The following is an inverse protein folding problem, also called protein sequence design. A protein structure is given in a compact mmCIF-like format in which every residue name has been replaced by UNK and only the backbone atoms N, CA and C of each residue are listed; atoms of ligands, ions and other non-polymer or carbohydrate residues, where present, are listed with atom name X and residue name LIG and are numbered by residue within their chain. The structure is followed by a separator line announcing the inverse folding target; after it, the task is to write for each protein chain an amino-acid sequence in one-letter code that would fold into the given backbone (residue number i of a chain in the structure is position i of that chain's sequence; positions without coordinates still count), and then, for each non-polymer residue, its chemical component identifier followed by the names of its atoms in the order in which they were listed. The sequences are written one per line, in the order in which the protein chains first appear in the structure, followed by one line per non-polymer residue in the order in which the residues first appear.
data_IF_154571864973
#
_entry.id   IF_154571864973
#
_cell.length_a   1.000
_cell.length_b   1.000
_cell.length_c   1.000
_cell.angle_alpha   90.00
_cell.angle_beta   90.00
_cell.angle_gamma   90.00
#
_symmetry.space_group_name_H-M   'P 1'
#
loop_
_entity.id
_entity.type
_entity.pdbx_description
1 polymer ?
#
# COMPACT_ATOMS: atom_id res chain seq x y z
N UNK A 1 -3.32 -3.61 3.55
CA UNK A 1 -2.80 -3.07 4.35
C UNK A 1 -1.75 -1.67 4.31
N UNK A 2 -0.90 -2.28 3.50
CA UNK A 2 -0.01 -0.99 3.78
C UNK A 2 -0.53 0.59 3.23
N UNK A 3 -1.43 0.73 2.98
CA UNK A 3 -2.21 2.08 2.99
C UNK A 3 -2.84 2.19 4.57
N UNK A 4 -2.98 1.18 5.11
CA UNK A 4 -4.22 1.83 6.20
C UNK A 4 -2.62 1.98 6.97
N UNK A 5 -1.96 1.16 7.09
CA UNK A 5 -0.39 1.32 7.85
C UNK A 5 -0.06 2.74 7.91
N UNK A 6 -0.11 3.38 6.95
CA UNK A 6 0.58 5.04 6.52
C UNK A 6 0.32 5.86 7.36
N UNK A 7 -2.00 5.55 7.22
CA UNK A 7 -2.59 6.02 7.81
C UNK A 7 -2.38 6.16 9.47
N UNK A 8 -2.43 5.38 10.15
CA UNK A 8 -2.38 4.48 11.47
C UNK A 8 -1.15 4.74 12.11
N UNK A 9 0.31 4.84 10.96
CA UNK A 9 1.45 5.06 11.94
C UNK A 9 1.96 6.85 11.58
N UNK A 10 1.42 7.41 11.31
CA UNK A 10 1.62 8.80 10.66
C UNK A 10 2.06 9.72 11.79
N UNK A 11 1.21 9.45 12.96
CA UNK A 11 1.46 9.94 14.20
C UNK A 11 2.77 9.63 14.79
N UNK A 12 3.22 8.71 14.46
CA UNK A 12 4.67 7.88 15.12
C UNK A 12 5.74 8.58 13.93
N UNK A 13 5.97 8.37 12.84
CA UNK A 13 6.66 8.60 11.88
C UNK A 13 6.71 10.23 11.29
N UNK A 14 5.95 10.92 11.60
CA UNK A 14 5.65 12.33 10.40
C UNK A 14 6.83 12.92 11.30
N UNK A 15 6.99 13.17 12.58
CA UNK A 15 8.53 13.55 12.67
C UNK A 15 10.01 13.26 12.37
N UNK A 16 10.16 12.43 12.06
CA UNK A 16 11.31 11.60 11.16
C UNK A 16 11.20 11.98 9.81
N UNK A 17 10.26 12.39 9.15
CA UNK A 17 10.08 12.98 7.71
C UNK A 17 9.74 14.19 7.64
N UNK A 18 9.38 14.91 8.35
CA UNK A 18 8.81 16.24 8.71
C UNK A 18 9.41 17.46 10.03
N UNK A 19 10.97 16.83 10.50
CA UNK A 19 11.04 17.71 11.63
C UNK A 19 10.97 19.16 11.77
N UNK A 20 9.69 19.66 12.15
CA UNK A 20 8.65 21.10 12.65
C UNK A 20 8.75 21.18 14.59
N UNK A 21 8.90 22.27 14.84
CA UNK A 21 8.77 22.43 16.38
C UNK A 21 6.95 22.19 16.44
N UNK A 22 6.40 22.23 15.64
CA UNK A 22 5.18 22.17 15.61
C UNK A 22 4.55 21.08 15.01
N UNK A 23 4.03 19.98 16.07
CA UNK A 23 3.70 18.72 15.52
C UNK A 23 2.38 18.59 14.33
N UNK A 24 1.57 19.47 14.61
CA UNK A 24 0.27 19.96 13.65
C UNK A 24 1.03 19.90 12.49
N UNK A 25 2.02 20.71 12.27
CA UNK A 25 2.88 21.22 10.59
C UNK A 25 3.10 19.93 9.80
N UNK A 26 3.83 18.88 10.93
CA UNK A 26 4.25 17.46 10.60
C UNK A 26 3.42 16.75 10.30
N UNK A 27 2.31 16.93 11.18
CA UNK A 27 0.81 15.71 10.72
C UNK A 27 0.25 16.14 9.15
N UNK A 28 0.16 17.80 9.48
CA UNK A 28 -0.57 18.10 7.83
C UNK A 28 0.69 17.58 6.33
N UNK A 29 1.89 17.85 6.75
CA UNK A 29 2.70 17.49 5.78
C UNK A 29 2.42 15.87 5.54
N UNK A 30 2.63 14.92 6.16
CA UNK A 30 2.13 13.72 6.13
C UNK A 30 0.98 13.47 5.52
N UNK A 31 -0.04 14.07 6.16
CA UNK A 31 -1.54 14.07 5.20
C UNK A 31 -1.54 14.39 3.49
N UNK A 32 -1.28 15.19 3.83
CA UNK A 32 -0.78 16.25 2.20
C UNK A 32 0.26 15.06 1.20
N UNK A 33 1.36 14.20 2.12
CA UNK A 33 1.64 13.57 1.34
C UNK A 33 1.20 12.11 0.88
N UNK A 34 0.03 11.70 1.97
CA UNK A 34 -1.23 10.73 1.96
C UNK A 34 -2.03 11.55 0.33
N UNK A 35 -2.31 12.16 0.53
CA UNK A 35 -3.44 13.01 -0.40
C UNK A 35 -2.97 12.99 -1.75
N UNK A 36 -1.67 12.88 -2.02
CA UNK A 36 -1.00 13.03 -2.75
C UNK A 36 -1.19 11.68 -3.45
N UNK A 37 -0.67 10.47 -2.90
CA UNK A 37 -0.81 9.66 -3.24
C UNK A 37 -2.40 8.87 -3.55
N UNK A 38 -3.31 9.55 -3.00
CA UNK A 38 -4.58 9.13 -3.20
C UNK A 38 -5.08 9.76 -4.89
N UNK A 39 -4.51 11.06 -5.39
CA UNK A 39 -4.36 11.43 -6.55
C UNK A 39 -4.14 10.04 -7.78
N UNK A 40 -3.14 9.77 -7.07
CA UNK A 40 -2.15 9.11 -8.33
C UNK A 40 -2.86 7.74 -8.68
N UNK A 41 -3.85 7.42 -7.84
CA UNK A 41 -5.07 5.92 -7.70
C UNK A 41 -5.71 6.15 -9.69
N UNK A 42 -6.79 7.55 -9.64
CA UNK A 42 -7.32 7.52 -11.53
C UNK A 42 -6.18 7.08 -12.23
N UNK A 43 -4.88 7.46 -12.22
CA UNK A 43 -3.63 7.30 -13.42
C UNK A 43 -3.12 6.04 -13.11
N UNK A 44 -3.10 5.36 -12.04
CA UNK A 44 -3.00 3.66 -11.57
C UNK A 44 -3.98 2.81 -12.41
N UNK A 45 -5.36 3.65 -12.35
CA UNK A 45 -6.25 2.41 -12.77
C UNK A 45 -6.18 3.01 -14.62
N UNK A 46 -5.32 3.59 -15.05
CA UNK A 46 -5.46 3.95 -16.40
C UNK A 46 -4.42 3.36 -16.96
N UNK A 47 -2.96 3.34 -16.22
CA UNK A 47 -1.84 3.01 -16.73
C UNK A 47 -1.71 1.32 -16.48
N UNK A 48 -2.22 0.78 -15.12
CA UNK A 48 -2.33 -0.75 -15.28
C UNK A 48 -3.26 -1.32 -15.23
N UNK A 49 -4.27 -0.57 -15.60
CA UNK A 49 -5.36 -1.15 -16.53
C UNK A 49 -4.99 -1.30 -18.02
N UNK A 50 -4.61 -0.61 -19.15
CA UNK A 50 -4.04 -0.65 -20.17
C UNK A 50 -2.77 -1.84 -20.05
N UNK A 51 -1.97 -1.82 -19.05
CA UNK A 51 -1.13 -2.97 -19.03
C UNK A 51 -1.95 -4.14 -18.64
N UNK A 52 -2.89 -4.40 -18.16
CA UNK A 52 -3.86 -5.80 -17.50
C UNK A 52 -4.26 -6.06 -19.14
N UNK A 53 -4.64 -5.22 -19.79
CA UNK A 53 -5.74 -5.56 -21.59
C UNK A 53 -4.39 -6.02 -22.30
N UNK A 54 -3.28 -5.54 -22.34
CA UNK A 54 -2.10 -5.79 -22.75
C UNK A 54 -1.31 -7.35 -23.06
N UNK A 55 -1.32 -7.30 -21.08
CA UNK A 55 -0.11 -8.30 -21.04
C UNK A 55 -1.05 -9.41 -19.96
N UNK A 56 -2.28 -9.48 -19.82
CA UNK A 56 -3.18 -9.85 -18.83
C UNK A 56 -3.52 -9.31 -17.09
N UNK A 57 -4.30 -9.94 -16.96
CA UNK A 57 -4.75 -9.79 -15.56
C UNK A 57 -3.52 -10.19 -14.69
N UNK A 58 -3.09 -11.57 -14.53
CA UNK A 58 -2.31 -11.84 -13.94
C UNK A 58 -1.10 -11.20 -13.50
N UNK A 59 -0.44 -10.70 -15.00
CA UNK A 59 0.52 -9.93 -15.00
C UNK A 59 0.85 -8.75 -14.60
N UNK A 60 -0.36 -7.68 -14.53
CA UNK A 60 -0.83 -6.27 -13.98
C UNK A 60 -0.85 -6.62 -12.41
N UNK A 61 -1.75 -7.67 -11.96
CA UNK A 61 -2.04 -7.76 -10.34
C UNK A 61 -0.39 -8.04 -10.13
N UNK A 62 0.49 -8.88 -10.15
CA UNK A 62 1.99 -9.39 -9.95
C UNK A 62 2.53 -7.82 -9.79
N UNK A 63 2.35 -7.10 -11.09
CA UNK A 63 3.15 -5.94 -11.35
C UNK A 63 3.18 -4.98 -10.20
N UNK A 64 1.43 -5.00 -10.05
CA UNK A 64 1.11 -3.77 -8.47
C UNK A 64 1.70 -4.61 -6.89
N UNK A 65 1.23 -5.58 -7.35
CA UNK A 65 2.08 -6.36 -5.79
C UNK A 65 3.36 -5.72 -5.50
N UNK A 66 4.24 -5.75 -6.72
CA UNK A 66 5.31 -5.51 -6.26
C UNK A 66 5.85 -4.33 -6.40
N UNK A 67 4.99 -3.21 -6.59
CA UNK A 67 5.30 -1.80 -6.90
C UNK A 67 4.97 -1.16 -5.63
N UNK A 68 3.87 -2.10 -4.95
CA UNK A 68 3.80 -2.12 -3.46
C UNK A 68 4.12 -2.22 -2.51
N UNK A 69 4.92 -3.64 -2.62
CA UNK A 69 6.23 -4.03 -1.65
C UNK A 69 7.03 -3.22 -1.59
N UNK A 70 7.83 -2.88 -2.84
CA UNK A 70 9.10 -2.06 -3.34
C UNK A 70 8.80 -0.39 -2.29
N UNK A 71 7.78 0.07 -2.38
CA UNK A 71 7.59 1.08 -2.04
C UNK A 71 7.42 0.96 -0.20
N UNK A 72 6.87 0.18 0.28
CA UNK A 72 6.55 -0.16 1.80
C UNK A 72 7.98 -0.24 2.60
N UNK A 73 9.02 -1.55 1.58
CA UNK A 73 10.34 -1.42 1.63
C UNK A 73 10.95 0.20 2.07
N UNK A 74 10.68 0.67 0.86
CA UNK A 74 11.73 1.80 0.58
C UNK A 74 11.62 2.85 1.84
N UNK A 75 10.30 2.73 2.53
CA UNK A 75 9.46 3.85 3.22
C UNK A 75 10.29 3.20 4.99
N UNK A 76 10.30 2.01 4.90
CA UNK A 76 10.61 1.43 6.17
C UNK A 76 12.20 1.42 6.08
N UNK A 77 13.03 1.65 5.08
CA UNK A 77 14.39 1.66 5.06
C UNK A 77 14.97 2.83 4.91
N UNK A 78 14.36 3.92 4.92
CA UNK A 78 14.43 5.19 4.62
C UNK A 78 15.07 5.95 5.73
N UNK A 79 16.19 6.79 5.82
CA UNK A 79 17.05 6.97 7.14
C UNK A 79 15.92 8.34 7.22
N UNK A 80 15.87 9.01 8.74
CA UNK A 80 15.37 10.31 9.17
C UNK A 80 16.01 11.34 8.25
N UNK A 81 14.93 12.55 8.56
CA UNK A 81 15.51 13.68 7.53
C UNK A 81 16.94 14.30 8.30
N UNK A 82 17.49 13.51 9.70
CA UNK A 82 18.22 14.08 10.05
C UNK A 82 19.32 13.69 9.90
N UNK A 83 19.42 12.39 9.29
CA UNK A 83 20.64 11.82 8.63
C UNK A 83 20.74 12.07 7.15
N UNK A 84 19.76 12.34 6.37
CA UNK A 84 19.42 12.90 4.57
C UNK A 84 19.15 13.82 4.44
N UNK A 85 18.23 14.29 5.08
CA UNK A 85 17.61 15.94 5.09
C UNK A 85 17.08 15.81 4.37
N UNK A 86 16.44 16.72 3.41
CA UNK A 86 15.10 17.07 2.59
C UNK A 86 15.59 15.75 1.34
N UNK A 87 15.73 14.76 1.72
CA UNK A 87 15.66 13.48 0.28
C UNK A 87 14.73 12.64 1.24
N UNK A 88 14.63 12.62 2.97
CA UNK A 88 13.57 11.58 3.02
C UNK A 88 12.55 12.13 3.20
N UNK A 89 11.82 13.29 2.84
CA UNK A 89 10.66 13.44 2.41
C UNK A 89 10.27 13.16 1.03
N UNK A 90 11.74 13.65 0.00
CA UNK A 90 11.35 13.49 -1.29
C UNK A 90 11.10 11.18 -1.24
N UNK A 91 11.93 11.20 -1.02
CA UNK A 91 11.88 9.55 -0.87
C UNK A 91 10.47 8.96 -0.62
N UNK A 92 10.08 9.50 0.61
CA UNK A 92 8.53 8.88 0.58
C UNK A 92 7.49 9.79 -0.18
N UNK A 93 7.45 10.74 -0.58
CA UNK A 93 6.97 11.36 -1.47
C UNK A 93 6.21 10.43 -3.01
N UNK A 94 8.12 10.25 -3.13
CA UNK A 94 8.14 9.35 -4.40
C UNK A 94 7.12 7.18 -4.17
N UNK A 95 7.81 7.20 -3.03
CA UNK A 95 7.13 5.48 -2.55
C UNK A 95 5.73 5.90 -2.57
N UNK A 96 4.95 6.93 -1.94
CA UNK A 96 3.63 7.20 -2.06
C UNK A 96 2.76 7.56 -3.39
N UNK A 97 3.45 8.16 -4.37
CA UNK A 97 3.54 7.83 -5.65
C UNK A 97 2.70 6.82 -6.13
N UNK A 98 3.85 6.00 -6.60
CA UNK A 98 4.22 4.67 -6.73
C UNK A 98 2.92 3.58 -6.26
N UNK A 99 3.05 3.78 -4.38
CA UNK A 99 2.25 3.16 -4.19
C UNK A 99 0.58 3.26 -4.54
N UNK A 100 0.40 4.74 -4.88
CA UNK A 100 -1.05 5.07 -4.81
C UNK A 100 -1.07 4.96 -6.45
N UNK A 101 -0.28 4.85 -7.29
CA UNK A 101 -0.27 4.42 -8.81
C UNK A 101 -0.53 2.73 -8.73
N UNK A 102 -0.05 1.71 -7.90
CA UNK A 102 -0.10 0.29 -8.40
C UNK A 102 -1.67 -0.19 -7.11
N UNK A 103 -2.09 0.92 -6.18
CA UNK A 103 -3.31 0.56 -5.78
C UNK A 103 -4.33 0.84 -6.81
N UNK A 104 -4.25 2.06 -7.62
CA UNK A 104 -5.38 2.38 -8.76
C UNK A 104 -5.55 1.20 -9.44
N UNK A 105 -4.71 0.91 -10.02
CA UNK A 105 -4.60 -0.38 -11.20
C UNK A 105 -4.90 -1.35 -10.35
N UNK A 106 -4.77 -2.13 -8.79
CA UNK A 106 -4.92 -3.16 -8.76
C UNK A 106 -6.67 -3.28 -8.62
N UNK A 107 -6.74 -1.85 -7.69
CA UNK A 107 -8.38 -2.17 -7.55
C UNK A 107 -9.52 -2.49 -8.50
N UNK A 108 -9.35 -1.83 -9.91
CA UNK A 108 -10.24 -2.18 -11.43
C UNK A 108 -9.15 -3.03 -11.83
N UNK A 109 -7.88 -3.88 -11.77
CA UNK A 109 -7.43 -5.35 -11.95
C UNK A 109 -8.44 -6.53 -11.48
N UNK A 110 -8.73 -6.69 -10.31
CA UNK A 110 -8.92 -7.06 -9.34
C UNK A 110 -10.09 -7.19 -9.86
N UNK A 111 -11.24 -6.08 -9.41
CA UNK A 111 -12.62 -6.07 -9.95
C UNK A 111 -12.79 -7.00 -10.82
N UNK A 112 -12.37 -6.41 -12.26
CA UNK A 112 -12.42 -7.26 -13.42
C UNK A 112 -12.01 -8.62 -13.17
N UNK A 113 -10.74 -9.15 -12.83
CA UNK A 113 -10.32 -11.06 -13.22
C UNK A 113 -11.33 -11.32 -11.68
N UNK A 114 -12.15 -10.94 -10.88
CA UNK A 114 -13.08 -11.61 -10.14
C UNK A 114 -14.65 -11.90 -10.69
N UNK A 115 -14.40 -10.86 -11.73
CA UNK A 115 -16.00 -10.76 -12.34
C UNK A 115 -15.59 -11.70 -13.60
N UNK A 116 -14.45 -11.78 -14.14
CA UNK A 116 -14.63 -12.36 -15.48
C UNK A 116 -14.28 -14.22 -14.94
N UNK A 117 -13.51 -14.21 -13.63
CA UNK A 117 -13.99 -15.80 -12.93
C UNK A 117 -14.27 -16.43 -12.53
N UNK A 118 -15.99 -15.48 -12.52
CA UNK A 118 -17.18 -15.82 -11.57
C UNK A 118 -18.02 -16.36 -12.60
N UNK A 119 -18.82 -17.93 -12.09
CA UNK A 119 -19.84 -18.46 -12.83
C UNK A 119 -20.65 -17.88 -13.18
N UNK A 120 -21.59 -17.39 -14.42
CA UNK A 120 -22.91 -16.78 -14.41
C UNK A 120 -23.98 -17.17 -13.60
N UNK A 121 -24.52 -15.78 -13.13
CA UNK A 121 -25.63 -15.78 -11.68
C UNK A 121 -24.64 -15.34 -10.71
N UNK A 122 -23.47 -15.47 -10.33
CA UNK A 122 -22.51 -14.90 -9.09
C UNK A 122 -21.88 -13.89 -9.20
N UNK A 123 -21.67 -13.23 -10.07
CA UNK A 123 -20.82 -11.90 -10.43
C UNK A 123 -20.83 -11.45 -9.30
N UNK A 124 -21.70 -10.76 -8.67
CA UNK A 124 -21.77 -9.87 -7.58
C UNK A 124 -21.39 -10.46 -6.21
N UNK A 125 -21.83 -11.69 -5.75
CA UNK A 125 -20.69 -12.35 -4.76
C UNK A 125 -19.24 -12.48 -4.93
N UNK A 126 -18.45 -12.71 -6.25
CA UNK A 126 -17.27 -12.77 -6.50
C UNK A 126 -17.04 -11.59 -6.24
N UNK A 127 -17.30 -10.56 -6.71
CA UNK A 127 -16.99 -8.85 -6.60
C UNK A 127 -17.23 -8.44 -5.32
N UNK A 128 -18.12 -8.88 -4.35
CA UNK A 128 -17.93 -8.82 -2.67
C UNK A 128 -16.32 -9.07 -2.09
N UNK A 129 -16.25 -10.04 -2.44
CA UNK A 129 -15.00 -10.59 -1.93
C UNK A 129 -13.74 -9.35 -1.60
N UNK A 130 -13.84 -8.47 -2.87
CA UNK A 130 -12.92 -7.18 -3.28
C UNK A 130 -12.95 -6.24 -1.95
N UNK A 131 -14.09 -5.99 -1.22
CA UNK A 131 -14.75 -5.52 0.13
C UNK A 131 -14.37 -6.05 1.23
N UNK A 132 -14.20 -7.46 1.44
CA UNK A 132 -14.62 -8.29 1.99
C UNK A 132 -12.23 -8.03 2.62
N UNK A 133 -11.54 -8.10 1.56
CA UNK A 133 -10.04 -8.07 1.73
C UNK A 133 -9.85 -6.09 1.84
N UNK A 134 -10.15 -5.81 1.09
CA UNK A 134 -10.40 -4.01 1.75
C UNK A 134 -10.47 -4.28 2.97
N UNK A 135 -11.19 -4.24 3.92
CA UNK A 135 -11.81 -3.91 5.56
C UNK A 135 -11.12 -5.16 6.26
N UNK A 136 -10.48 -5.90 5.41
CA UNK A 136 -9.54 -7.51 6.52
C UNK A 136 -8.23 -6.53 6.32
N UNK A 137 -7.81 -5.99 5.70
CA UNK A 137 -6.39 -4.95 5.44
C UNK A 137 -6.71 -4.29 6.20
N UNK A 138 -7.17 -3.06 6.35
CA UNK A 138 -7.41 -2.23 7.51
C UNK A 138 -7.24 -2.53 9.00
N UNK A 139 -8.36 -4.23 9.35
CA UNK A 139 -8.31 -4.63 10.47
C UNK A 139 -7.01 -5.47 10.92
N UNK A 140 -6.63 -5.71 10.23
CA UNK A 140 -4.83 -6.20 10.73
C UNK A 140 -4.24 -4.89 10.37
N UNK A 141 -3.79 -3.87 9.90
CA UNK A 141 -3.18 -2.96 10.15
C UNK A 141 -3.74 -2.37 11.90
N UNK A 142 -4.82 -2.29 12.21
CA UNK A 142 -5.44 -2.15 13.34
C UNK A 142 -4.81 -2.72 14.58
N UNK A 143 -4.84 -4.11 13.95
CA UNK A 143 -4.37 -4.93 15.21
C UNK A 143 -3.11 -4.87 15.46
N UNK A 144 -2.18 -5.15 14.45
CA UNK A 144 -0.40 -4.38 14.39
C UNK A 144 -0.45 -3.38 14.99
N UNK A 145 -0.96 -2.49 14.86
CA UNK A 145 -0.74 -0.96 15.74
C UNK A 145 -0.97 -1.53 17.04
N UNK A 146 -2.43 -1.97 17.37
CA UNK A 146 -2.39 -2.26 18.86
C UNK A 146 -1.57 -2.96 19.59
N UNK A 147 -1.07 -3.89 18.79
CA UNK A 147 -0.27 -4.89 19.59
C UNK A 147 1.32 -4.32 19.51
N UNK A 148 1.35 -3.69 18.71
CA UNK A 148 3.06 -2.41 18.96
C UNK A 148 2.92 -1.51 20.03
N UNK A 149 1.81 -1.15 20.03
CA UNK A 149 1.19 0.33 21.24
C UNK A 149 1.18 -0.63 22.22
N UNK A 150 0.87 -2.05 22.85
CA UNK A 150 1.21 -2.75 24.16
C UNK A 150 2.49 -3.58 24.35
N UNK A 151 3.12 -3.28 23.26
CA UNK A 151 4.82 -4.05 23.61
C UNK A 151 5.64 -3.32 23.54
N UNK A 152 5.78 -1.91 23.02
CA UNK A 152 6.54 -0.40 22.48
C UNK A 152 6.02 0.37 23.63
N UNK A 153 6.98 1.46 24.02
CA UNK A 153 6.75 2.44 24.45
C UNK A 153 6.42 3.48 23.29
N UNK A 154 5.82 4.48 23.56
CA UNK A 154 5.58 6.11 22.36
C UNK A 154 7.07 6.03 22.33
N UNK A 155 7.93 6.30 22.52
CA UNK A 155 9.55 7.00 22.36
C UNK A 155 9.77 5.74 21.31
N UNK A 156 9.80 4.72 21.59
CA UNK A 156 10.32 3.57 20.70
C UNK A 156 9.51 3.47 19.20
N UNK A 157 8.15 3.70 19.60
CA UNK A 157 7.45 3.83 18.16
C UNK A 157 7.58 5.04 17.08
N UNK A 158 7.81 6.28 17.75
CA UNK A 158 8.38 7.69 17.28
C UNK A 158 10.18 7.19 16.65
N UNK A 159 10.81 6.45 17.39
CA UNK A 159 11.96 5.93 16.77
C UNK A 159 12.50 5.39 16.38
N UNK A 160 11.74 4.01 15.70
CA UNK A 160 11.96 3.05 15.22
C UNK A 160 10.76 2.20 14.83
N UNK A 161 9.54 1.99 15.97
CA UNK A 161 8.64 1.02 15.79
C UNK A 161 7.59 1.06 14.98
N UNK A 162 7.64 2.33 14.36
CA UNK A 162 6.48 2.27 13.14
C UNK A 162 7.67 1.95 11.92
N UNK A 163 7.96 1.45 11.76
CA UNK A 163 9.01 0.76 10.47
C UNK A 163 8.36 -0.81 10.38
N UNK A 164 8.17 -1.13 11.61
CA UNK A 164 7.84 -3.03 11.87
C UNK A 164 6.21 -2.87 10.93
N UNK A 165 5.73 -2.56 10.89
CA UNK A 165 4.39 -2.56 9.67
C UNK A 165 4.74 -2.50 8.63
N UNK A 166 5.34 -1.34 8.00
CA UNK A 166 5.93 -1.38 6.58
C UNK A 166 6.43 -2.65 6.13
N UNK A 167 7.60 -2.73 6.79
CA UNK A 167 8.30 -4.40 6.57
C UNK A 167 7.50 -6.09 6.50
N UNK A 168 6.38 -6.02 7.77
CA UNK A 168 5.57 -6.74 7.60
C UNK A 168 4.85 -6.77 6.44
N UNK A 169 4.39 -5.44 5.68
CA UNK A 169 3.37 -5.70 4.51
C UNK A 169 4.62 -5.57 3.57
N UNK A 170 5.95 -5.43 3.48
CA UNK A 170 7.01 -6.11 2.41
C UNK A 170 6.84 -7.63 2.44
N UNK A 171 7.20 -7.61 3.66
CA UNK A 171 7.16 -9.27 3.61
C UNK A 171 6.01 -9.93 3.14
N UNK A 172 4.65 -9.64 3.78
CA UNK A 172 3.42 -10.14 3.54
C UNK A 172 3.34 -10.13 1.64
N UNK A 173 3.87 -9.20 0.95
CA UNK A 173 3.80 -8.91 -0.45
C UNK A 173 4.08 -10.10 -0.93
N UNK A 174 5.65 -10.37 -0.62
CA UNK A 174 6.31 -11.69 -1.10
C UNK A 174 5.36 -13.18 -1.24
N UNK A 175 4.61 -13.65 -0.17
CA UNK A 175 3.47 -14.37 0.13
C UNK A 175 2.58 -14.06 -0.75
N UNK A 176 1.92 -12.79 -0.79
CA UNK A 176 0.70 -12.71 -2.35
C UNK A 176 1.33 -12.42 -3.53
N UNK A 177 2.66 -12.83 -3.98
CA UNK A 177 3.47 -12.49 -4.92
C UNK A 177 3.44 -14.04 -5.07
N UNK A 178 3.91 -15.17 -4.87
CA UNK A 178 3.62 -16.64 -5.11
C UNK A 178 2.60 -16.84 -5.21
N UNK A 179 1.43 -16.57 -4.41
CA UNK A 179 -0.06 -16.78 -4.63
C UNK A 179 -0.39 -16.10 -5.97
N UNK A 180 -0.05 -15.18 -6.58
CA UNK A 180 -0.14 -14.65 -7.84
C UNK A 180 0.29 -15.01 -8.96
N UNK A 181 1.64 -15.74 -8.83
CA UNK A 181 1.96 -16.68 -9.41
C UNK A 181 1.59 -17.67 -9.85
N UNK A 182 1.00 -18.46 -9.17
CA UNK A 182 -0.25 -19.99 -9.22
C UNK A 182 -1.14 -19.08 -9.70
N UNK A 183 -1.66 -18.46 -9.93
CA UNK A 183 -2.81 -18.00 -10.47
C UNK A 183 -3.30 -17.95 -12.19
N UNK A 184 -4.17 -18.57 -12.37
CA UNK A 184 -4.61 -18.95 -13.52
C UNK A 184 -4.78 -17.27 -14.64
N UNK A 185 -4.88 -17.19 -15.86
CA UNK A 185 -4.78 -16.21 -16.09
C UNK A 185 -6.37 -16.33 -16.91
N UNK A 186 -7.31 -15.08 -17.07
CA UNK A 186 -8.83 -14.95 -17.22
C UNK A 186 -8.95 -15.62 -19.07
N UNK A 187 -10.04 -16.13 -18.81
CA UNK A 187 -10.30 -17.00 -19.91
C UNK A 187 -10.91 -15.88 -21.23
N UNK A 188 -11.21 -14.77 -20.90
CA UNK A 188 -11.29 -13.85 -21.60
C UNK A 188 -10.24 -13.00 -22.07
N UNK A 189 -8.53 -13.45 -21.25
CA UNK A 189 -7.65 -12.69 -22.05
C UNK A 189 -6.90 -13.69 -23.06
N UNK A 190 -7.13 -15.27 -22.73
CA UNK A 190 -6.67 -16.27 -23.92
C UNK A 190 -6.91 -15.94 -24.91
#
# INVERSE_FOLDING_TARGET
FDWYVYASFSIYFAPSFFPSHDKTAALLSTAGVFAIGFLMRPLGSLVLGKYADQHGRRAALTLSVLIMAAGSLVIAVTPSYHVIGIAAPIILVLARLFQGLSLGGEYGTSATYLSEMASRGHRGFYASFQYVTLISGQLIALGVQIILQSILSEEMLTDWGWRIPFVIGSLGAIVVLFLRLSMEESDQFK
#
